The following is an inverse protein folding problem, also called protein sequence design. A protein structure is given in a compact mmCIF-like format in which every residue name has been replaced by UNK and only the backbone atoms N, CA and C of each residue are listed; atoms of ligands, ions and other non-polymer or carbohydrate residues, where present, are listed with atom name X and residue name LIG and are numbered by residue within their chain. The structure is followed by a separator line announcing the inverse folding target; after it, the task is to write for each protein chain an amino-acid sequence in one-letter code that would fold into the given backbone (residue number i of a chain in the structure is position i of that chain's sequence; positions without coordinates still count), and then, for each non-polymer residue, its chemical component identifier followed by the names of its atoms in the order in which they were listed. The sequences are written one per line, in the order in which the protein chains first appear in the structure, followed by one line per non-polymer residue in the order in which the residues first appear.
data_IF_615604184958
#
_entry.id   IF_615604184958
#
_cell.length_a   1.000
_cell.length_b   1.000
_cell.length_c   1.000
_cell.angle_alpha   90.00
_cell.angle_beta   90.00
_cell.angle_gamma   90.00
#
_symmetry.space_group_name_H-M   'P 1'
#
loop_
_entity.id
_entity.type
_entity.pdbx_description
1 polymer ?
#
# COMPACT_ATOMS: atom_id res chain seq x y z
N UNK A 1 32.32 63.35 63.95
CA UNK A 1 31.95 62.32 63.61
C UNK A 1 30.79 63.42 62.46
N UNK A 2 30.79 63.38 61.47
CA UNK A 2 30.87 62.44 60.03
C UNK A 2 31.21 63.54 59.17
N UNK A 3 32.37 62.85 58.09
CA UNK A 3 32.29 63.77 56.34
C UNK A 3 31.69 62.94 55.63
N UNK A 4 30.98 63.97 54.65
CA UNK A 4 31.27 63.15 53.33
C UNK A 4 30.13 63.55 52.41
N UNK A 5 30.44 64.44 50.88
CA UNK A 5 30.98 64.22 49.77
C UNK A 5 29.93 63.99 49.06
N UNK A 6 29.79 64.87 47.97
CA UNK A 6 28.29 65.12 46.89
C UNK A 6 28.98 63.59 45.94
N UNK A 7 28.11 63.36 44.98
CA UNK A 7 28.05 62.25 43.72
C UNK A 7 27.46 63.02 42.59
N UNK A 8 28.08 63.50 41.72
CA UNK A 8 27.69 63.51 40.17
C UNK A 8 26.63 62.17 39.56
N UNK A 9 25.35 62.13 39.32
CA UNK A 9 25.08 60.99 38.76
C UNK A 9 25.09 60.90 37.33
N UNK A 10 25.45 60.01 36.45
CA UNK A 10 25.97 59.98 35.13
C UNK A 10 25.25 59.03 34.52
N UNK A 11 24.26 59.59 33.54
CA UNK A 11 23.31 58.55 32.74
C UNK A 11 23.83 58.47 31.61
N UNK A 12 24.00 57.16 31.88
CA UNK A 12 24.41 56.04 30.13
C UNK A 12 22.70 55.56 29.49
N UNK A 13 22.84 56.25 28.03
CA UNK A 13 21.90 56.06 27.43
C UNK A 13 22.67 54.76 26.84
N UNK A 14 21.67 53.85 26.66
CA UNK A 14 21.55 52.55 26.34
C UNK A 14 21.04 52.23 24.84
N UNK A 15 21.56 52.29 23.90
CA UNK A 15 20.56 51.93 21.91
C UNK A 15 20.66 50.77 21.55
N UNK A 16 19.15 50.35 21.86
CA UNK A 16 18.92 48.86 21.59
C UNK A 16 18.94 48.75 19.56
N UNK A 17 20.29 47.77 19.07
CA UNK A 17 19.75 47.75 18.08
C UNK A 17 18.91 46.46 18.02
N UNK A 18 18.17 46.79 17.66
CA UNK A 18 17.13 45.49 16.92
C UNK A 18 17.45 44.51 15.63
N UNK A 19 18.08 43.25 16.25
CA UNK A 19 18.37 42.04 15.38
C UNK A 19 17.15 41.81 14.54
N UNK A 20 17.00 41.86 13.10
CA UNK A 20 15.75 41.11 12.62
C UNK A 20 16.61 39.85 12.56
N UNK A 21 16.20 38.84 12.76
CA UNK A 21 16.70 37.68 12.57
C UNK A 21 15.73 36.80 12.14
N UNK A 22 15.44 37.14 10.74
CA UNK A 22 14.82 36.53 9.87
C UNK A 22 14.93 35.05 9.85
N UNK A 23 14.02 34.32 10.37
CA UNK A 23 14.10 32.52 10.54
C UNK A 23 13.69 32.19 9.28
N UNK A 24 14.87 32.24 8.29
CA UNK A 24 14.72 31.19 7.26
C UNK A 24 14.47 29.51 7.70
N UNK A 25 12.76 29.43 7.72
CA UNK A 25 12.64 28.03 7.78
C UNK A 25 13.03 26.91 6.48
N UNK A 26 14.21 26.09 6.68
CA UNK A 26 14.98 25.15 6.05
C UNK A 26 13.63 24.09 5.67
N UNK A 27 12.66 23.93 4.75
CA UNK A 27 11.76 22.91 3.99
C UNK A 27 12.83 21.66 4.33
N UNK A 28 11.94 21.05 5.20
CA UNK A 28 12.65 19.62 5.41
C UNK A 28 12.27 18.81 4.08
N UNK A 29 13.56 18.43 3.64
CA UNK A 29 13.48 17.32 2.01
C UNK A 29 12.45 16.39 2.09
N UNK A 30 11.17 16.97 1.30
CA UNK A 30 10.47 15.41 0.58
C UNK A 30 10.74 14.42 0.89
N UNK A 31 10.53 13.38 1.20
CA UNK A 31 10.51 11.89 0.75
C UNK A 31 10.59 11.37 -0.61
N UNK A 32 11.35 10.46 -1.09
CA UNK A 32 10.97 10.03 -2.41
C UNK A 32 9.24 9.90 -2.50
N UNK A 33 8.53 10.11 -3.78
CA UNK A 33 7.54 9.22 -3.90
C UNK A 33 7.67 7.89 -5.24
N UNK A 34 6.92 7.20 -5.24
CA UNK A 34 6.62 5.76 -6.16
C UNK A 34 5.58 6.05 -6.33
N UNK A 35 4.82 5.94 -7.76
CA UNK A 35 3.54 5.10 -8.17
C UNK A 35 3.69 3.87 -8.32
N UNK A 36 2.81 3.09 -7.99
CA UNK A 36 2.88 1.36 -7.87
C UNK A 36 1.90 1.52 -8.99
N UNK A 37 2.04 0.58 -9.72
CA UNK A 37 0.68 -0.37 -10.65
C UNK A 37 0.61 -1.78 -10.68
N UNK A 38 -0.58 -2.45 -10.32
CA UNK A 38 -0.79 -3.70 -10.31
C UNK A 38 -2.01 -4.14 -11.08
N UNK A 39 -1.67 -4.42 -12.46
CA UNK A 39 -2.86 -5.14 -13.63
C UNK A 39 -2.44 -6.21 -13.54
N UNK A 40 -3.88 -6.67 -14.13
CA UNK A 40 -3.88 -8.18 -14.73
C UNK A 40 -5.01 -9.04 -15.12
N UNK A 41 -5.15 -10.33 -15.40
CA UNK A 41 -6.23 -11.04 -15.60
C UNK A 41 -5.52 -12.29 -15.31
N UNK A 42 -5.71 -13.16 -14.77
CA UNK A 42 -4.68 -14.55 -14.29
C UNK A 42 -5.69 -15.96 -13.86
N UNK A 43 -5.61 -16.98 -14.70
CA UNK A 43 -6.32 -17.94 -14.63
C UNK A 43 -5.08 -19.29 -13.60
N UNK A 44 -5.52 -19.44 -11.53
CA UNK A 44 -4.18 -19.74 -11.07
C UNK A 44 -4.67 -21.42 -11.21
N UNK A 45 -3.39 -22.17 -11.14
CA UNK A 45 -3.24 -23.37 -10.58
C UNK A 45 -4.32 -23.85 -9.21
N UNK A 46 -4.93 -24.71 -9.20
CA UNK A 46 -5.96 -25.32 -8.24
C UNK A 46 -5.73 -26.67 -7.93
N UNK A 47 -6.11 -27.50 -6.59
CA UNK A 47 -5.82 -28.58 -6.09
C UNK A 47 -6.54 -28.99 -7.03
N UNK A 48 -8.17 -29.15 -7.07
CA UNK A 48 -9.25 -29.64 -8.29
C UNK A 48 -8.75 -29.19 -9.51
N UNK A 49 -8.34 -30.22 -10.75
CA UNK A 49 -7.72 -29.53 -11.67
C UNK A 49 -9.50 -28.97 -12.62
N UNK A 50 -10.38 -29.41 -12.19
CA UNK A 50 -11.58 -29.39 -12.93
C UNK A 50 -12.31 -27.87 -12.55
N UNK A 51 -11.54 -27.44 -11.01
CA UNK A 51 -11.86 -25.81 -10.87
C UNK A 51 -11.13 -24.89 -11.75
N UNK A 52 -12.10 -23.83 -11.90
CA UNK A 52 -11.15 -22.22 -11.92
C UNK A 52 -11.21 -21.29 -10.86
N UNK A 53 -10.21 -21.00 -11.14
CA UNK A 53 -9.89 -19.87 -9.77
C UNK A 53 -9.06 -18.69 -11.12
N UNK A 54 -10.01 -17.30 -10.75
CA UNK A 54 -9.19 -16.21 -11.73
C UNK A 54 -9.54 -15.38 -10.64
N UNK A 55 -8.04 -14.14 -10.76
CA UNK A 55 -7.80 -13.05 -10.02
C UNK A 55 -7.74 -11.93 -11.28
N UNK A 56 -8.67 -10.91 -11.16
CA UNK A 56 -8.56 -9.84 -12.13
C UNK A 56 -8.19 -8.26 -10.87
N UNK A 57 -7.25 -8.15 -11.51
CA UNK A 57 -6.38 -6.79 -10.64
C UNK A 57 -6.19 -5.72 -11.60
N UNK A 58 -6.54 -4.49 -10.83
CA UNK A 58 -6.28 -3.23 -11.16
C UNK A 58 -6.27 -2.40 -9.97
N UNK A 59 -5.10 -2.39 -9.74
CA UNK A 59 -4.23 -1.74 -7.92
C UNK A 59 -3.56 -0.87 -8.45
N UNK A 60 -3.47 0.31 -7.61
CA UNK A 60 -2.31 1.13 -7.86
C UNK A 60 -2.44 1.75 -6.33
N UNK A 61 -1.23 2.62 -6.05
CA UNK A 61 -0.91 3.44 -5.07
C UNK A 61 0.44 4.23 -5.17
N UNK A 62 0.14 5.42 -4.22
CA UNK A 62 1.73 6.44 -4.09
C UNK A 62 2.20 5.93 -2.74
N UNK A 63 3.36 5.83 -3.12
CA UNK A 63 4.22 5.54 -1.77
C UNK A 63 5.43 6.44 -1.07
N UNK A 64 5.15 6.87 0.01
CA UNK A 64 6.11 7.48 0.40
C UNK A 64 7.61 6.89 0.51
N UNK A 65 8.93 6.91 0.42
CA UNK A 65 10.00 5.64 1.11
C UNK A 65 10.55 5.73 2.49
N UNK A 66 10.55 4.68 2.89
CA UNK A 66 10.57 4.33 4.37
C UNK A 66 8.88 4.65 5.10
N UNK A 67 8.09 4.63 4.44
CA UNK A 67 6.68 4.29 4.98
C UNK A 67 5.92 2.90 5.10
N UNK A 68 5.90 2.10 6.03
CA UNK A 68 4.96 1.03 6.55
C UNK A 68 3.85 0.78 4.73
N UNK A 69 3.07 1.42 5.05
CA UNK A 69 2.22 1.78 4.31
C UNK A 69 1.98 2.99 3.00
N UNK A 70 1.37 2.88 2.08
CA UNK A 70 1.06 3.44 0.76
C UNK A 70 0.54 5.17 1.45
N UNK A 71 0.52 6.19 0.76
CA UNK A 71 0.06 7.40 1.20
C UNK A 71 -1.24 7.07 0.73
N UNK A 72 -1.73 6.85 -0.40
CA UNK A 72 -2.88 6.43 -1.47
C UNK A 72 -2.58 5.58 -1.78
N UNK A 73 -4.03 4.49 -1.79
CA UNK A 73 -3.82 3.25 -2.68
C UNK A 73 -5.05 3.48 -3.12
N UNK A 74 -5.82 2.58 -4.84
CA UNK A 74 -6.90 2.65 -4.98
C UNK A 74 -6.67 1.64 -6.28
N UNK A 75 -8.47 1.46 -6.64
CA UNK A 75 -8.65 0.63 -7.92
C UNK A 75 -9.32 -0.69 -6.97
N UNK A 76 -9.40 -1.88 -7.83
CA UNK A 76 -10.00 -3.20 -7.27
C UNK A 76 -9.66 -4.14 -7.87
N UNK A 77 -10.14 -5.42 -6.94
CA UNK A 77 -9.65 -6.40 -7.15
C UNK A 77 -10.80 -7.74 -7.38
N UNK A 78 -10.90 -8.66 -8.25
CA UNK A 78 -11.93 -9.62 -8.34
C UNK A 78 -11.65 -11.14 -8.17
N UNK A 79 -11.70 -11.94 -7.31
CA UNK A 79 -11.42 -12.87 -6.83
C UNK A 79 -12.60 -14.35 -7.17
N UNK A 80 -12.47 -15.05 -8.32
CA UNK A 80 -13.76 -15.95 -8.37
C UNK A 80 -13.23 -17.36 -8.68
N UNK A 81 -13.98 -18.62 -7.74
CA UNK A 81 -13.70 -19.80 -8.04
C UNK A 81 -15.13 -20.45 -8.83
N UNK A 82 -14.52 -20.92 -9.50
CA UNK A 82 -15.78 -21.82 -9.90
C UNK A 82 -15.41 -23.36 -9.43
N UNK A 83 -16.29 -23.81 -8.80
CA UNK A 83 -16.41 -25.15 -8.36
C UNK A 83 -16.84 -25.85 -9.32
N UNK A 84 -16.72 -26.88 -9.99
CA UNK A 84 -16.82 -27.91 -11.14
C UNK A 84 -17.61 -29.13 -10.29
N UNK A 85 -17.59 -29.16 -9.35
CA UNK A 85 -18.59 -30.32 -8.62
C UNK A 85 -19.74 -29.89 -7.79
N UNK A 86 -19.99 -28.55 -7.71
CA UNK A 86 -20.76 -27.74 -7.22
C UNK A 86 -21.80 -27.41 -8.48
N UNK A 87 -21.27 -27.16 -9.49
CA UNK A 87 -21.29 -26.57 -10.95
C UNK A 87 -21.61 -24.44 -10.31
N UNK A 88 -21.00 -24.21 -9.58
CA UNK A 88 -21.34 -22.92 -8.86
C UNK A 88 -20.28 -22.23 -9.16
N UNK A 89 -20.38 -21.04 -9.10
CA UNK A 89 -19.19 -19.52 -9.04
C UNK A 89 -19.41 -18.84 -8.16
N UNK A 90 -18.52 -19.12 -7.04
CA UNK A 90 -18.31 -17.71 -5.61
C UNK A 90 -17.22 -16.84 -6.17
N UNK A 91 -17.81 -15.56 -5.84
CA UNK A 91 -16.82 -14.22 -6.31
C UNK A 91 -16.91 -13.63 -5.36
N UNK A 92 -15.63 -12.53 -5.22
CA UNK A 92 -15.87 -11.49 -4.47
C UNK A 92 -15.09 -10.81 -4.99
N UNK A 93 -15.74 -9.27 -4.82
CA UNK A 93 -15.16 -7.73 -5.73
C UNK A 93 -14.11 -7.08 -4.12
N UNK A 94 -13.69 -6.51 -4.28
CA UNK A 94 -12.87 -5.56 -3.09
C UNK A 94 -12.19 -4.68 -3.97
N UNK A 95 -11.97 -3.18 -3.08
CA UNK A 95 -11.21 -2.19 -2.69
C UNK A 95 -10.40 -2.53 -2.69
N UNK A 96 -9.03 -1.84 -3.43
CA UNK A 96 -7.92 -1.64 -2.73
C UNK A 96 -7.53 -0.79 -1.39
N UNK A 97 -6.92 -1.39 -0.82
CA UNK A 97 -6.58 -0.62 0.79
C UNK A 97 -5.33 -0.78 0.66
N UNK A 98 -4.42 -0.97 -0.24
CA UNK A 98 -2.90 -1.47 -0.27
C UNK A 98 -2.63 -1.88 -1.40
N UNK A 99 -1.23 -1.52 -1.97
CA UNK A 99 -0.77 -1.75 -3.14
C UNK A 99 1.40 -1.88 -3.05
N UNK A 100 1.54 -2.65 -3.18
CA UNK A 100 3.08 -2.59 -3.05
C UNK A 100 3.90 -3.51 -3.58
N UNK A 101 5.05 -2.66 -4.70
CA UNK A 101 5.52 -3.37 -5.34
C UNK A 101 7.57 -3.62 -5.66
N UNK A 102 8.06 -4.53 -5.97
CA UNK A 102 9.50 -4.51 -5.94
C UNK A 102 10.09 -5.60 -6.67
N UNK A 103 11.03 -5.19 -7.89
CA UNK A 103 10.96 -6.11 -8.96
C UNK A 103 9.87 -6.13 -9.76
N UNK A 104 9.63 -8.12 -9.69
CA UNK A 104 8.63 -8.54 -10.49
C UNK A 104 7.30 -8.67 -9.88
N UNK A 105 7.41 -8.63 -8.59
CA UNK A 105 6.75 -9.09 -7.32
C UNK A 105 5.78 -7.58 -7.21
N UNK A 106 4.65 -8.22 -6.46
CA UNK A 106 3.45 -7.41 -5.88
C UNK A 106 2.96 -7.95 -4.76
N UNK A 107 2.62 -7.05 -3.76
CA UNK A 107 1.87 -7.01 -2.44
C UNK A 107 0.25 -6.41 -2.40
N UNK A 108 -0.96 -7.14 -2.94
CA UNK A 108 -2.11 -6.09 -3.10
C UNK A 108 -2.82 -6.44 -1.62
N UNK A 109 -3.31 -5.56 -1.04
CA UNK A 109 -4.68 -5.70 -0.34
C UNK A 109 -5.93 -5.16 -0.45
N UNK A 110 -7.27 -6.08 -0.49
CA UNK A 110 -8.05 -4.89 -0.59
C UNK A 110 -9.35 -5.22 0.49
N UNK A 111 -10.13 -4.57 0.69
CA UNK A 111 -11.52 -4.71 1.61
C UNK A 111 -13.07 -5.37 0.89
N UNK A 112 -12.91 -6.42 1.01
CA UNK A 112 -14.12 -6.95 0.39
C UNK A 112 -15.21 -6.14 0.50
N UNK A 113 -16.07 -5.64 -0.34
CA UNK A 113 -17.05 -4.89 -0.85
C UNK A 113 -18.15 -5.64 -1.28
N UNK A 114 -18.33 -6.34 -1.95
CA UNK A 114 -19.63 -7.09 -2.95
C UNK A 114 -18.67 -8.48 -2.78
N UNK A 115 -20.09 -9.51 -3.07
CA UNK A 115 -19.99 -10.68 -3.08
C UNK A 115 -20.98 -11.84 -3.53
N UNK A 116 -20.75 -12.93 -3.83
CA UNK A 116 -21.62 -13.77 -4.18
C UNK A 116 -22.48 -14.04 -2.84
N UNK A 117 -24.15 -14.40 -2.84
CA UNK A 117 -24.71 -14.41 -1.35
C UNK A 117 -24.28 -15.74 -0.65
N UNK A 118 -23.78 -16.74 -0.96
CA UNK A 118 -23.18 -17.79 0.01
C UNK A 118 -22.13 -17.61 0.59
N UNK A 119 -21.13 -16.33 0.15
CA UNK A 119 -19.87 -15.81 1.01
C UNK A 119 -20.56 -14.88 1.15
N UNK A 120 -21.60 -13.89 1.80
CA UNK A 120 -21.85 -12.83 1.85
C UNK A 120 -21.25 -12.41 3.57
N UNK A 121 -21.04 -13.18 4.25
CA UNK A 121 -19.84 -13.14 5.66
C UNK A 121 -18.47 -12.47 5.50
N UNK A 122 -18.42 -12.69 4.04
CA UNK A 122 -16.65 -11.91 3.39
C UNK A 122 -16.85 -10.72 3.33
N UNK A 123 -18.11 -9.74 3.77
CA UNK A 123 -18.21 -8.88 3.24
C UNK A 123 -17.55 -7.47 4.50
N UNK A 124 -16.60 -6.89 4.30
CA UNK A 124 -15.54 -6.21 5.53
C UNK A 124 -14.51 -6.53 5.62
N UNK A 125 -14.15 -8.05 5.14
CA UNK A 125 -13.17 -8.48 5.10
C UNK A 125 -11.87 -8.05 4.33
N UNK A 126 -10.63 -8.69 4.62
CA UNK A 126 -9.24 -7.75 4.23
C UNK A 126 -8.92 -9.52 3.53
N UNK A 127 -8.73 -9.21 1.93
CA UNK A 127 -7.73 -10.63 1.12
C UNK A 127 -6.41 -10.02 0.76
N UNK A 128 -5.10 -10.42 1.20
CA UNK A 128 -3.90 -9.83 1.09
C UNK A 128 -4.07 -10.95 -0.28
N UNK A 129 -2.99 -10.49 -1.30
CA UNK A 129 -2.56 -11.22 -2.36
C UNK A 129 -0.94 -10.87 -2.82
N UNK A 130 -0.54 -11.84 -3.19
CA UNK A 130 0.67 -11.80 -3.56
C UNK A 130 0.83 -12.09 -4.95
N UNK A 131 2.11 -11.90 -6.02
CA UNK A 131 1.68 -11.61 -7.20
C UNK A 131 2.54 -11.31 -7.59
N UNK A 132 3.85 -12.72 -8.63
CA UNK A 132 4.66 -12.28 -9.32
C UNK A 132 4.77 -12.47 -10.84
N UNK A 133 4.80 -11.82 -11.79
CA UNK A 133 4.42 -11.40 -13.10
C UNK A 133 5.49 -12.57 -14.19
N UNK A 134 6.19 -13.31 -13.56
CA UNK A 134 6.95 -14.01 -13.76
C UNK A 134 8.16 -13.38 -15.21
N UNK A 135 9.10 -14.31 -15.96
CA UNK A 135 10.10 -13.68 -16.81
C UNK A 135 11.08 -14.58 -17.09
N UNK A 136 12.41 -14.72 -17.89
CA UNK A 136 13.36 -15.18 -17.90
C UNK A 136 13.74 -16.59 -17.50
N UNK A 137 12.41 -17.34 -18.18
CA UNK A 137 12.38 -18.70 -18.06
C UNK A 137 11.48 -18.95 -16.94
N UNK A 138 10.79 -18.34 -15.75
CA UNK A 138 10.24 -18.32 -14.63
C UNK A 138 8.60 -18.08 -14.90
N UNK A 139 7.73 -19.26 -14.42
CA UNK A 139 6.67 -18.84 -14.61
C UNK A 139 5.93 -18.09 -13.50
N UNK A 140 4.52 -17.23 -14.29
CA UNK A 140 3.62 -16.36 -13.03
C UNK A 140 3.41 -16.81 -11.73
N UNK A 141 3.29 -16.32 -11.13
CA UNK A 141 2.48 -16.97 -9.78
C UNK A 141 1.68 -16.03 -8.90
N UNK A 142 0.80 -16.96 -8.18
CA UNK A 142 0.00 -15.66 -7.19
C UNK A 142 -0.38 -16.36 -6.19
N UNK A 143 -0.76 -15.75 -4.99
CA UNK A 143 -1.30 -16.45 -3.89
C UNK A 143 -2.14 -15.49 -2.95
N UNK A 144 -3.21 -16.05 -2.44
CA UNK A 144 -3.79 -15.28 -1.36
C UNK A 144 -4.13 -15.65 -0.09
N UNK A 145 -4.60 -14.89 0.99
CA UNK A 145 -4.80 -15.03 2.29
C UNK A 145 -6.03 -15.71 2.76
N UNK A 146 -7.12 -16.07 1.62
CA UNK A 146 -8.58 -15.78 1.90
C UNK A 146 -9.27 -14.59 2.83
N UNK A 147 -10.29 -14.73 3.11
CA UNK A 147 -10.82 -13.61 3.58
C UNK A 147 -10.39 -13.33 4.89
N UNK A 148 -10.17 -12.14 6.09
CA UNK A 148 -8.97 -12.28 7.34
C UNK A 148 -9.93 -10.82 7.85
N UNK A 149 -10.12 -11.02 9.03
CA UNK A 149 -10.74 -9.91 9.57
C UNK A 149 -10.01 -8.54 9.36
N UNK A 150 -10.44 -7.05 8.92
CA UNK A 150 -9.94 -6.04 8.51
C UNK A 150 -8.76 -5.41 9.62
N UNK A 151 -8.96 -6.08 11.17
CA UNK A 151 -8.28 -5.76 12.20
C UNK A 151 -6.77 -6.85 12.55
N UNK A 152 -7.02 -7.61 12.10
CA UNK A 152 -6.23 -8.80 12.00
C UNK A 152 -4.95 -8.83 11.02
N UNK A 153 -5.28 -8.37 9.60
CA UNK A 153 -4.96 -8.63 8.77
C UNK A 153 -4.10 -7.38 7.87
N UNK A 154 -2.80 -6.56 8.57
CA UNK A 154 -2.07 -5.73 8.18
C UNK A 154 -2.18 -5.49 6.38
N UNK A 155 -2.26 -4.26 6.14
CA UNK A 155 -2.12 -4.00 4.99
C UNK A 155 -1.03 -4.18 4.26
N UNK A 156 -1.00 -4.26 2.57
CA UNK A 156 0.11 -5.25 2.13
C UNK A 156 0.93 -6.08 2.83
N UNK A 157 0.19 -7.03 3.63
CA UNK A 157 0.55 -8.67 3.88
C UNK A 157 -0.29 -9.79 3.03
N UNK A 158 0.56 -10.56 2.59
CA UNK A 158 0.16 -11.35 1.86
C UNK A 158 1.21 -12.63 2.14
N UNK A 159 0.92 -14.07 2.12
CA UNK A 159 2.19 -15.60 1.62
C UNK A 159 2.78 -14.96 0.67
N UNK A 160 3.72 -15.72 0.55
CA UNK A 160 4.47 -16.24 -0.94
C UNK A 160 3.02 -16.71 -2.42
N UNK A 161 4.05 -16.08 -3.01
CA UNK A 161 2.94 -16.51 -4.38
C UNK A 161 3.69 -17.88 -4.97
N UNK A 162 2.74 -18.95 -4.37
CA UNK A 162 2.86 -20.39 -5.10
C UNK A 162 2.04 -20.70 -5.68
N UNK A 163 1.04 -20.38 -6.17
CA UNK A 163 0.17 -21.20 -7.07
C UNK A 163 0.72 -20.70 -8.63
N UNK A 164 1.06 -21.99 -9.86
CA UNK A 164 1.38 -21.45 -10.93
C UNK A 164 0.36 -20.33 -11.75
N UNK A 165 0.51 -19.73 -12.72
CA UNK A 165 -0.67 -18.87 -13.15
C UNK A 165 -0.69 -20.13 -14.71
N UNK A 166 -1.49 -20.37 -15.11
CA UNK A 166 -2.04 -21.20 -16.40
C UNK A 166 -2.40 -20.50 -17.41
N UNK A 167 -2.87 -19.20 -17.32
CA UNK A 167 -3.18 -18.48 -18.35
C UNK A 167 -3.18 -16.67 -17.58
N UNK A 168 -3.14 -15.84 -18.74
CA UNK A 168 -3.37 -14.45 -18.63
C UNK A 168 -1.73 -14.36 -18.00
N UNK A 169 -1.84 -13.23 -16.64
CA UNK A 169 -0.40 -12.84 -16.04
C UNK A 169 -0.93 -11.74 -15.66
N UNK A 170 -0.10 -11.10 -14.80
CA UNK A 170 0.15 -9.69 -13.93
C UNK A 170 1.11 -9.03 -14.60
N UNK A 171 0.63 -8.07 -14.43
CA UNK A 171 1.91 -6.91 -14.80
C UNK A 171 2.53 -5.30 -13.44
N UNK A 172 3.57 -5.76 -13.22
CA UNK A 172 3.81 -4.76 -11.95
C UNK A 172 4.87 -3.49 -12.51
N UNK A 173 4.27 -2.60 -11.79
CA UNK A 173 5.12 -1.30 -11.75
C UNK A 173 5.60 -0.35 -10.53
N UNK A 174 6.73 0.08 -10.69
CA UNK A 174 6.78 0.68 -9.13
C UNK A 174 8.32 1.89 -10.33
N UNK A 175 7.42 3.48 -10.44
CA UNK A 175 8.47 4.49 -10.75
C UNK A 175 8.42 5.35 -9.55
N UNK A 176 9.34 6.34 -10.23
CA UNK A 176 9.31 7.86 -9.30
C UNK A 176 8.11 8.56 -9.75
N UNK A 177 7.47 8.87 -8.85
CA UNK A 177 6.33 10.52 -9.27
C UNK A 177 6.80 11.00 -10.08
N UNK A 178 6.27 11.89 -11.05
CA UNK A 178 6.78 12.58 -11.21
C UNK A 178 6.70 14.14 -11.05
#
# INVERSE_FOLDING_TARGET
MHRSTRVLGVSIAVTALALTAGSAQAASPELPKREVSVTGNARLEYFTKADDVRIRLDAHAVRVQGQPQPERAWGTVRLSHYFAKENLTLWALGEVDCASAGGRSATVSVIVKDTHPQIADWRGKRIGFSLHSGGDGEPARGWTTGPVEADKLPKCLAPAPEQRVLSGGFRVSSRPTA
#
